data_IF_736755570689
#
_entry.id   IF_736755570689
#
_cell.length_a   1.000
_cell.length_b   1.000
_cell.length_c   1.000
_cell.angle_alpha   90.00
_cell.angle_beta   90.00
_cell.angle_gamma   90.00
#
_symmetry.space_group_name_H-M   'P 1'
#
loop_
_entity.id
_entity.type
_entity.pdbx_description
1 polymer ?
#
# COMPACT_ATOMS: atom_id res chain seq x y z
N UNK A 1 45.86 5.80 10.83
CA UNK A 1 44.61 5.57 11.53
C UNK A 1 43.91 6.49 10.94
N UNK A 2 43.18 6.52 10.29
CA UNK A 2 42.06 7.16 9.43
C UNK A 2 40.99 7.55 10.38
N UNK A 3 40.57 8.65 11.15
CA UNK A 3 39.81 8.58 11.89
C UNK A 3 38.24 8.35 11.59
N UNK A 4 37.60 7.56 12.41
CA UNK A 4 36.35 7.29 12.51
C UNK A 4 35.93 8.57 12.72
N UNK A 5 34.82 9.27 11.65
CA UNK A 5 34.02 10.52 11.79
C UNK A 5 33.07 9.97 12.76
N UNK A 6 32.52 11.25 13.68
CA UNK A 6 32.22 11.58 14.37
C UNK A 6 30.64 11.18 14.03
N UNK A 7 30.77 11.49 12.88
CA UNK A 7 29.06 11.25 12.69
C UNK A 7 28.60 9.82 12.17
N UNK A 8 29.85 8.72 12.03
CA UNK A 8 29.25 7.54 12.15
C UNK A 8 28.99 7.30 13.44
N UNK A 9 28.95 7.29 14.62
CA UNK A 9 28.41 7.02 15.56
C UNK A 9 26.90 7.63 16.06
N UNK A 10 26.41 8.77 15.34
CA UNK A 10 25.15 9.56 15.14
C UNK A 10 24.22 8.47 14.03
N UNK A 11 24.49 8.07 13.28
CA UNK A 11 23.96 7.55 12.07
C UNK A 11 24.17 6.02 12.02
N UNK A 12 23.70 5.19 13.25
CA UNK A 12 23.01 4.31 13.10
C UNK A 12 21.75 4.28 12.80
N UNK A 13 21.85 3.86 11.55
CA UNK A 13 20.55 3.87 10.51
C UNK A 13 19.43 2.63 11.28
N UNK A 14 18.64 2.82 11.51
CA UNK A 14 17.30 1.46 11.83
C UNK A 14 18.03 0.88 10.44
N UNK A 15 18.88 -0.69 10.92
CA UNK A 15 18.61 -1.53 9.99
C UNK A 15 17.23 -1.64 9.83
N UNK A 16 16.85 -1.62 8.00
CA UNK A 16 15.64 -2.08 7.47
C UNK A 16 15.00 -3.70 8.04
N UNK A 17 13.68 -3.84 8.68
CA UNK A 17 13.57 -5.24 8.64
C UNK A 17 13.81 -6.10 7.41
N UNK A 18 13.82 -7.35 7.39
CA UNK A 18 13.88 -7.86 6.45
C UNK A 18 12.66 -7.64 4.95
N UNK A 19 13.05 -8.23 3.83
CA UNK A 19 12.15 -7.53 2.83
C UNK A 19 10.69 -8.16 2.69
N UNK A 20 10.95 -9.34 2.97
CA UNK A 20 9.73 -10.32 3.88
C UNK A 20 9.06 -9.52 4.38
N UNK A 21 9.01 -8.60 5.08
CA UNK A 21 8.07 -7.88 6.32
C UNK A 21 7.59 -6.85 5.40
N UNK A 22 8.18 -5.99 4.35
CA UNK A 22 7.49 -4.90 3.80
C UNK A 22 6.57 -5.66 2.37
N UNK A 23 6.86 -6.46 1.47
CA UNK A 23 6.13 -7.04 0.23
C UNK A 23 5.07 -7.35 0.52
N UNK A 24 4.02 -7.77 1.82
CA UNK A 24 2.95 -8.20 1.89
C UNK A 24 2.04 -6.87 1.91
N UNK A 25 2.50 -5.90 2.50
CA UNK A 25 2.18 -5.12 2.54
C UNK A 25 1.81 -3.75 1.63
N UNK A 26 3.16 -3.84 0.69
CA UNK A 26 2.59 -3.12 -0.87
C UNK A 26 1.88 -3.93 -1.47
N UNK A 27 1.81 -5.25 -1.69
CA UNK A 27 0.83 -6.07 -2.21
C UNK A 27 -0.61 -6.03 -1.44
N UNK A 28 -1.17 -5.66 -0.50
CA UNK A 28 -2.67 -5.63 0.04
C UNK A 28 -2.41 -4.12 -0.12
N UNK A 29 -1.75 -3.09 -0.22
CA UNK A 29 -2.31 -2.07 -1.14
C UNK A 29 -2.48 -1.71 -2.04
N UNK A 30 -1.96 -2.77 -2.91
CA UNK A 30 -2.14 -2.96 -4.40
C UNK A 30 -3.84 -3.75 -4.11
N UNK A 31 -4.06 -4.36 -4.00
CA UNK A 31 -5.26 -4.84 -3.87
C UNK A 31 -6.64 -4.11 -3.40
N UNK A 32 -6.15 -2.58 -2.74
CA UNK A 32 -7.06 -1.86 -1.67
C UNK A 32 -6.85 -0.73 -2.96
N UNK A 33 -6.05 -0.66 -3.47
CA UNK A 33 -5.98 0.45 -4.66
C UNK A 33 -7.21 -0.25 -6.50
N UNK A 34 -6.76 -1.17 -6.42
CA UNK A 34 -7.99 -2.00 -7.10
C UNK A 34 -9.30 -1.86 -7.06
N UNK A 35 -9.26 -2.31 -5.73
CA UNK A 35 -11.14 -1.96 -5.11
C UNK A 35 -11.51 -0.36 -5.15
N UNK A 36 -10.71 0.41 -4.90
CA UNK A 36 -10.73 1.75 -5.02
C UNK A 36 -11.33 2.29 -6.42
N UNK A 37 -10.74 1.61 -7.80
CA UNK A 37 -10.70 1.84 -9.06
C UNK A 37 -12.11 0.91 -9.53
N UNK A 38 -12.41 -0.24 -8.84
CA UNK A 38 -13.76 -1.07 -8.58
C UNK A 38 -15.29 0.04 -8.37
N UNK A 39 -14.45 0.55 -7.13
CA UNK A 39 -15.74 1.84 -6.64
C UNK A 39 -16.26 2.85 -7.40
N UNK A 40 -15.02 3.36 -8.04
CA UNK A 40 -15.30 4.18 -9.32
C UNK A 40 -16.25 3.73 -10.82
N UNK A 41 -16.70 2.38 -10.50
CA UNK A 41 -17.39 2.42 -11.66
C UNK A 41 -19.02 2.17 -11.61
N UNK A 42 -19.34 2.75 -10.28
CA UNK A 42 -21.04 3.08 -10.54
C UNK A 42 -21.51 4.03 -10.62
N UNK A 43 -22.72 4.42 -11.24
CA UNK A 43 -23.18 5.47 -11.55
C UNK A 43 -23.00 7.19 -10.45
N UNK A 44 -23.18 6.76 -9.08
CA UNK A 44 -22.78 7.57 -8.28
C UNK A 44 -21.90 6.97 -7.16
N UNK A 45 -20.40 7.34 -7.42
CA UNK A 45 -19.06 6.70 -6.83
C UNK A 45 -19.70 7.88 -5.18
N UNK A 46 -18.84 6.85 -4.31
CA UNK A 46 -18.62 7.52 -2.58
C UNK A 46 -17.59 7.79 -2.15
N UNK A 47 -17.10 8.94 -2.85
CA UNK A 47 -15.77 9.78 -3.08
C UNK A 47 -15.68 9.74 -1.55
N UNK A 48 -16.00 9.96 -0.80
CA UNK A 48 -15.99 9.99 0.55
C UNK A 48 -15.28 8.74 1.17
N UNK A 49 -15.75 7.50 1.06
CA UNK A 49 -15.35 6.17 1.22
C UNK A 49 -14.27 5.60 0.16
N UNK A 50 -14.14 6.03 -1.26
CA UNK A 50 -13.37 6.13 -2.07
C UNK A 50 -11.73 6.80 -1.20
N UNK A 51 -11.67 7.97 -0.70
CA UNK A 51 -10.75 8.68 0.25
C UNK A 51 -10.55 7.70 1.22
N UNK A 52 -11.17 7.34 2.00
CA UNK A 52 -10.83 6.61 3.43
C UNK A 52 -10.03 5.23 2.76
N UNK A 53 -10.29 4.69 1.65
CA UNK A 53 -9.44 3.63 0.96
C UNK A 53 -7.69 3.81 1.29
N UNK A 54 -7.85 4.92 0.85
CA UNK A 54 -5.88 5.57 0.57
C UNK A 54 -5.93 6.21 1.76
N UNK A 55 -6.69 6.36 2.50
CA UNK A 55 -5.89 6.32 4.55
C UNK A 55 -5.63 5.64 5.64
N UNK A 56 -6.97 4.38 5.27
CA UNK A 56 -7.05 3.50 6.07
C UNK A 56 -6.50 1.97 5.73
N UNK A 57 -6.06 0.91 6.64
CA UNK A 57 -5.64 -0.06 6.44
C UNK A 57 -4.19 -0.09 5.59
N UNK A 58 -4.09 -1.28 4.98
CA UNK A 58 -2.78 -1.57 4.47
C UNK A 58 -2.33 -0.03 3.32
N UNK A 59 -2.80 0.75 3.05
CA UNK A 59 -2.71 2.04 2.68
C UNK A 59 -2.12 3.03 3.57
N UNK A 60 -2.48 3.28 4.90
CA UNK A 60 -1.96 4.14 6.05
C UNK A 60 -0.54 4.42 6.21
N UNK A 61 0.30 2.57 6.13
CA UNK A 61 1.64 2.05 6.12
C UNK A 61 2.09 2.44 5.01
N UNK A 62 1.76 2.47 3.74
CA UNK A 62 2.14 2.16 2.51
C UNK A 62 3.61 2.81 2.43
N UNK A 63 3.30 4.30 2.42
CA UNK A 63 4.64 5.46 2.06
C UNK A 63 5.91 4.65 2.66
N UNK A 64 6.00 3.95 3.99
CA UNK A 64 6.98 3.60 4.72
C UNK A 64 7.33 2.02 4.14
N UNK A 65 6.48 1.17 3.22
CA UNK A 65 6.53 -0.48 3.31
C UNK A 65 6.73 0.33 1.90
N UNK A 66 6.76 1.11 0.78
CA UNK A 66 6.92 1.12 -0.75
C UNK A 66 8.46 1.37 -0.93
N UNK A 67 9.03 2.44 0.33
CA UNK A 67 10.23 2.74 0.25
C UNK A 67 11.36 2.47 0.73
N UNK A 68 11.21 1.04 1.65
CA UNK A 68 11.16 -0.15 2.39
C UNK A 68 11.95 -1.05 0.76
N UNK A 69 10.58 -1.50 0.41
CA UNK A 69 11.05 -2.12 -1.17
C UNK A 69 12.23 -1.50 -1.95
N UNK A 70 12.15 -0.32 -1.92
CA UNK A 70 13.00 0.51 -3.14
C UNK A 70 14.27 0.62 -2.50
N UNK A 71 14.42 0.73 -1.50
CA UNK A 71 15.99 0.62 -0.65
C UNK A 71 16.73 -0.49 -0.83
N UNK A 72 16.02 -1.85 -1.23
CA UNK A 72 16.37 -3.02 -1.15
C UNK A 72 16.57 -2.91 -2.51
N UNK A 73 15.77 -2.55 -3.59
CA UNK A 73 15.78 -3.35 -4.87
C UNK A 73 17.13 -1.66 -5.75
N UNK A 74 17.32 -1.03 -4.56
CA UNK A 74 18.29 0.34 -4.97
C UNK A 74 20.21 -0.23 -4.32
N UNK A 75 19.88 -1.44 -3.49
CA UNK A 75 21.20 -1.98 -2.77
C UNK A 75 21.70 -3.57 -3.70
N UNK A 76 19.93 -3.74 -4.36
CA UNK A 76 20.27 -4.58 -5.41
C UNK A 76 20.95 -3.60 -6.77
N UNK A 77 21.07 -2.79 -7.12
CA UNK A 77 21.96 -1.82 -8.19
C UNK A 77 20.76 -1.22 -8.99
N UNK A 78 19.20 -0.90 -8.53
CA UNK A 78 18.10 -1.33 -9.54
C UNK A 78 17.75 0.78 -8.59
N UNK A 79 18.40 1.43 -7.63
CA UNK A 79 17.70 2.34 -6.88
C UNK A 79 17.28 3.53 -7.27
N UNK A 80 17.94 4.03 -9.30
CA UNK A 80 17.18 5.42 -9.77
C UNK A 80 15.93 4.93 -10.53
N UNK A 81 16.05 3.63 -10.59
CA UNK A 81 14.44 3.34 -11.09
C UNK A 81 13.33 3.03 -10.38
N UNK A 82 14.09 2.25 -9.03
CA UNK A 82 13.00 1.75 -7.92
C UNK A 82 12.47 3.18 -7.22
N UNK A 83 13.19 4.37 -6.77
CA UNK A 83 13.07 5.68 -6.13
C UNK A 83 11.96 6.26 -6.96
N UNK A 84 12.20 6.47 -8.86
CA UNK A 84 11.82 7.14 -9.56
C UNK A 84 9.82 6.33 -9.48
N UNK A 85 9.65 5.40 -9.75
CA UNK A 85 8.58 4.57 -9.52
C UNK A 85 7.67 4.89 -8.04
N UNK A 86 8.90 4.72 -6.69
CA UNK A 86 8.08 5.63 -5.78
C UNK A 86 7.55 6.48 -5.80
N UNK A 87 8.49 7.40 -5.84
CA UNK A 87 7.78 9.02 -6.73
C UNK A 87 6.66 9.17 -7.13
N UNK A 88 6.66 8.59 -8.83
CA UNK A 88 5.07 7.92 -9.39
C UNK A 88 4.22 7.45 -9.10
N UNK A 89 4.39 6.71 -7.98
CA UNK A 89 3.40 6.47 -7.20
C UNK A 89 2.80 6.59 -6.54
N UNK A 90 3.27 7.84 -5.11
CA UNK A 90 3.17 8.58 -4.28
C UNK A 90 2.55 9.91 -5.04
N UNK A 91 2.71 10.49 -5.99
CA UNK A 91 2.10 11.53 -6.09
C UNK A 91 0.98 11.09 -6.91
N UNK A 92 0.66 10.02 -7.68
CA UNK A 92 -0.02 9.84 -8.27
C UNK A 92 -1.41 9.46 -7.28
N UNK A 93 -1.60 9.07 -6.08
CA UNK A 93 -2.14 9.07 -4.98
C UNK A 93 -1.97 10.16 -4.25
N UNK A 94 -1.64 11.37 -4.10
CA UNK A 94 -1.57 11.99 -3.64
C UNK A 94 -2.60 12.80 -4.58
N UNK A 95 -2.13 13.20 -6.12
CA UNK A 95 -3.41 13.85 -6.99
C UNK A 95 -4.70 13.29 -6.58
N UNK A 96 -5.03 11.64 -6.78
CA UNK A 96 -5.78 10.86 -6.70
C UNK A 96 -6.65 11.48 -5.17
N UNK A 97 -6.19 11.46 -3.99
CA UNK A 97 -6.70 11.82 -2.40
C UNK A 97 -7.66 12.98 -3.23
N UNK A 98 -6.51 14.13 -3.67
CA UNK A 98 -6.65 15.31 -4.16
C UNK A 98 -8.13 15.35 -5.17
N UNK A 99 -8.47 14.81 -5.63
CA UNK A 99 -9.75 14.57 -6.81
C UNK A 99 -10.93 14.09 -6.13
N UNK A 100 -10.62 12.83 -5.25
CA UNK A 100 -11.60 12.58 -4.42
C UNK A 100 -12.20 13.32 -3.39
N UNK A 101 -11.10 14.02 -3.07
CA UNK A 101 -11.26 15.09 -1.94
C UNK A 101 -12.67 16.44 -2.65
N UNK A 102 -12.34 16.74 -3.64
CA UNK A 102 -12.77 17.95 -4.81
C UNK A 102 -14.11 17.50 -5.22
N UNK A 103 -14.04 16.10 -5.78
CA UNK A 103 -15.53 14.97 -5.98
C UNK A 103 -16.47 15.39 -4.77
N UNK A 104 -15.51 14.92 -3.59
CA UNK A 104 -17.01 15.14 -2.47
C UNK A 104 -17.33 16.50 -2.04
N UNK A 105 -16.87 16.99 -2.66
CA UNK A 105 -17.38 18.43 -2.14
C UNK A 105 -18.10 19.03 -3.47
N UNK A 106 -18.50 18.08 -4.75
CA UNK A 106 -19.00 18.78 -5.70
C UNK A 106 -18.55 19.46 -6.66
N UNK A 107 -17.29 19.47 -6.86
CA UNK A 107 -16.59 20.63 -7.79
C UNK A 107 -16.11 19.86 -8.95
N UNK A 108 -16.72 20.56 -10.16
CA UNK A 108 -16.91 20.67 -11.56
C UNK A 108 -15.60 19.97 -11.98
N UNK A 109 -14.22 20.46 -11.43
CA UNK A 109 -12.81 20.02 -12.27
C UNK A 109 -12.76 18.22 -11.70
N UNK A 110 -13.22 17.41 -11.36
CA UNK A 110 -12.74 16.41 -10.68
C UNK A 110 -13.52 15.60 -10.90
N UNK A 111 -12.78 14.92 -12.78
CA UNK A 111 -13.21 13.55 -13.21
C UNK A 111 -13.27 12.38 -12.95
N UNK A 112 -14.01 11.67 -13.21
CA UNK A 112 -13.34 9.99 -13.03
C UNK A 112 -12.48 9.61 -13.67
N UNK A 113 -12.46 10.16 -15.33
CA UNK A 113 -11.37 9.67 -16.22
C UNK A 113 -10.00 9.67 -15.11
N UNK A 114 -9.72 11.47 -14.36
CA UNK A 114 -8.84 11.18 -14.18
C UNK A 114 -8.35 10.82 -12.78
N UNK A 115 -8.99 10.43 -12.35
CA UNK A 115 -8.90 9.29 -10.93
C UNK A 115 -8.50 8.08 -11.53
N UNK A 116 -9.28 7.55 -12.59
CA UNK A 116 -8.80 6.25 -13.10
C UNK A 116 -7.40 6.16 -13.79
N UNK A 117 -7.40 7.46 -14.17
CA UNK A 117 -5.95 7.42 -14.95
C UNK A 117 -4.15 7.68 -13.41
N UNK A 118 -4.45 8.11 -12.60
CA UNK A 118 -4.03 8.17 -11.53
C UNK A 118 -4.28 6.95 -10.94
N UNK A 119 -4.74 6.15 -10.66
CA UNK A 119 -5.25 4.72 -10.48
C UNK A 119 -4.24 3.63 -11.04
N UNK A 120 -4.17 4.11 -12.63
CA UNK A 120 -3.38 2.98 -13.33
C UNK A 120 -2.10 3.35 -13.41
N UNK A 121 -1.78 4.72 -13.01
CA UNK A 121 -0.26 5.29 -13.19
C UNK A 121 0.37 4.96 -11.59
N UNK A 122 -0.97 5.11 -10.33
CA UNK A 122 -0.08 3.79 -8.97
C UNK A 122 -0.28 2.57 -9.06
N UNK A 123 -0.65 1.60 -10.09
CA UNK A 123 -0.51 0.17 -9.70
C UNK A 123 0.81 0.09 -10.93
N UNK A 124 1.09 0.56 -11.93
CA UNK A 124 1.74 0.32 -13.02
C UNK A 124 3.39 0.71 -12.33
N UNK A 125 2.97 1.29 -11.35
CA UNK A 125 4.43 2.20 -10.41
C UNK A 125 4.87 0.96 -9.30
N UNK A 126 3.67 0.43 -8.52
CA UNK A 126 3.86 -0.59 -8.03
C UNK A 126 4.42 -1.99 -8.20
N UNK A 127 3.40 -2.43 -9.48
CA UNK A 127 3.73 -3.80 -10.16
C UNK A 127 5.82 -3.59 -10.76
N UNK A 128 5.90 -2.21 -11.37
CA UNK A 128 7.12 -1.60 -11.59
C UNK A 128 8.31 -2.42 -10.79
N UNK A 129 7.70 -1.98 -9.20
CA UNK A 129 8.54 -1.85 -8.61
C UNK A 129 8.81 -3.29 -7.80
N UNK A 130 7.36 -4.13 -7.57
CA UNK A 130 7.75 -5.22 -7.24
C UNK A 130 8.09 -6.50 -7.64
N UNK A 131 8.25 -6.30 -9.13
CA UNK A 131 9.16 -6.84 -10.37
C UNK A 131 10.36 -6.73 -9.80
N UNK A 132 11.14 -6.02 -9.07
CA UNK A 132 12.32 -5.87 -8.40
C UNK A 132 13.11 -6.45 -7.44
N UNK A 133 11.64 -7.65 -6.77
CA UNK A 133 11.70 -7.99 -5.83
C UNK A 133 12.38 -9.45 -6.06
N UNK A 134 12.85 -10.37 -5.69
CA UNK A 134 13.58 -11.97 -6.01
C UNK A 134 12.03 -12.88 -5.77
N UNK A 135 11.99 -13.56 -6.83
CA UNK A 135 10.56 -14.17 -7.49
C UNK A 135 10.50 -14.94 -5.81
N UNK A 136 11.06 -15.77 -5.19
CA UNK A 136 10.76 -16.33 -4.20
C UNK A 136 10.40 -15.51 -2.89
N UNK A 137 10.61 -14.09 -2.78
CA UNK A 137 9.95 -13.20 -1.86
C UNK A 137 9.01 -12.72 -2.16
N UNK A 138 8.46 -12.45 -3.57
CA UNK A 138 7.26 -11.87 -4.12
C UNK A 138 6.45 -12.88 -4.39
N UNK A 139 6.41 -14.55 -4.09
CA UNK A 139 5.77 -15.17 -4.10
C UNK A 139 5.00 -16.04 -2.96
N UNK A 140 6.32 -15.65 -1.58
CA UNK A 140 5.90 -15.42 0.01
C UNK A 140 5.14 -14.75 -0.45
N UNK A 141 5.26 -13.35 -0.60
CA UNK A 141 4.18 -11.85 -0.18
C UNK A 141 3.02 -12.08 -0.86
N UNK A 142 2.48 -12.68 -1.87
CA UNK A 142 1.58 -12.86 -2.38
C UNK A 142 1.28 -13.79 -1.71
N UNK A 143 0.70 -15.25 -1.50
CA UNK A 143 0.51 -16.07 -0.33
C UNK A 143 -0.04 -15.38 1.12
N UNK A 144 0.96 -14.49 1.64
CA UNK A 144 0.95 -14.11 2.74
C UNK A 144 -1.19 -13.11 2.35
N UNK A 145 -0.67 -12.08 1.24
CA UNK A 145 -1.50 -11.14 1.09
C UNK A 145 -2.68 -11.73 0.58
N UNK A 146 -2.67 -12.69 -0.08
CA UNK A 146 -3.95 -13.55 -0.54
C UNK A 146 -4.82 -13.97 0.90
N UNK A 147 -3.87 -14.55 1.82
CA UNK A 147 -4.43 -15.35 2.61
C UNK A 147 -5.26 -14.19 3.57
N UNK A 148 -4.73 -12.84 3.60
CA UNK A 148 -5.52 -11.36 4.37
C UNK A 148 -6.81 -11.03 3.55
N UNK A 149 -7.09 -11.62 2.14
CA UNK A 149 -7.74 -11.35 1.47
C UNK A 149 -9.26 -12.46 1.44
N UNK A 150 -8.46 -13.55 1.94
CA UNK A 150 -9.61 -15.31 2.66
C UNK A 150 -10.57 -14.25 3.23
N UNK A 151 -11.94 -13.89 3.29
CA UNK A 151 -12.77 -13.69 4.55
C UNK A 151 -12.68 -15.38 5.07
N UNK A 152 -11.71 -15.62 6.02
CA UNK A 152 -12.17 -16.27 6.99
C UNK A 152 -14.06 -16.11 7.15
N UNK A 153 -14.52 -17.37 6.71
CA UNK A 153 -15.53 -17.83 6.98
C UNK A 153 -15.51 -18.72 8.71
N UNK A 154 -15.60 -17.18 9.63
CA UNK A 154 -15.38 -17.51 11.13
C UNK A 154 -17.03 -18.18 10.96
N UNK A 155 -16.50 -19.78 10.92
CA UNK A 155 -17.73 -20.43 10.82
C UNK A 155 -17.97 -20.06 12.46
N UNK A 156 -19.10 -19.81 12.63
CA UNK A 156 -19.11 -19.14 14.28
C UNK A 156 -18.68 -20.21 15.46
N UNK A 157 -18.27 -21.95 14.93
CA UNK A 157 -17.88 -22.72 15.73
C UNK A 157 -16.34 -22.24 16.38
N UNK A 158 -15.32 -22.01 15.98
CA UNK A 158 -13.77 -21.21 16.08
C UNK A 158 -13.86 -19.68 16.78
N UNK A 159 -15.21 -19.57 17.17
CA UNK A 159 -14.83 -17.86 18.01
C UNK A 159 -14.84 -18.72 19.39
N UNK A 160 -13.56 -17.95 20.25
CA UNK A 160 -12.94 -18.17 21.77
C UNK A 160 -13.98 -17.71 22.78
N UNK A 161 -14.04 -18.86 23.30
CA UNK A 161 -15.56 -18.68 24.50
C UNK A 161 -15.11 -17.32 25.15
N UNK A 162 -14.88 -16.35 25.39
CA UNK A 162 -14.91 -15.07 25.96
C UNK A 162 -15.83 -14.24 24.82
N UNK A 163 -15.53 -14.39 23.48
CA UNK A 163 -15.91 -13.52 22.41
C UNK A 163 -17.94 -13.78 22.16
N UNK A 164 -18.45 -15.15 22.71
CA UNK A 164 -19.10 -15.50 22.64
C UNK A 164 -20.33 -15.27 23.84
N UNK A 165 -19.28 -15.02 25.08
CA UNK A 165 -20.10 -14.47 25.83
C UNK A 165 -20.58 -12.99 26.00
N UNK A 166 -19.37 -12.27 25.55
CA UNK A 166 -19.90 -10.51 25.13
C UNK A 166 -21.25 -10.38 23.81
N UNK A 167 -21.13 -11.38 22.72
CA UNK A 167 -22.71 -11.62 22.10
C UNK A 167 -23.58 -11.70 22.81
N UNK A 168 -23.95 -12.41 24.06
CA UNK A 168 -25.11 -12.53 24.74
C UNK A 168 -25.19 -11.91 25.54
N UNK A 169 -24.59 -10.49 25.82
CA UNK A 169 -24.98 -9.51 26.46
C UNK A 169 -25.63 -8.48 25.72
N UNK A 170 -25.41 -8.28 24.05
CA UNK A 170 -26.04 -7.20 23.37
C UNK A 170 -27.78 -7.51 22.94
#
# INVERSE_FOLDING_TARGET
>A
AIGDSIFDKYLKRKKLDPLEAYVPAVILTEFQIKELGESLEVDQPKYADCRNLLRYGPAASFRVNIRAVAQYASDSGNGKTAFSKVDQCLRALEELDSLLLRASRNDQGASIESMKANIGIALDAVDSLLNTVPSDVLDKGKAIADEYRTPEAVAPENLDPELKQLESLL
#
